data_IF_933037230512
#
_entry.id   IF_933037230512
#
_cell.length_a   1.000
_cell.length_b   1.000
_cell.length_c   1.000
_cell.angle_alpha   90.00
_cell.angle_beta   90.00
_cell.angle_gamma   90.00
#
_symmetry.space_group_name_H-M   'P 1'
#
loop_
_entity.id
_entity.type
_entity.pdbx_description
1 polymer ?
#
# COMPACT_ATOMS: atom_id res chain seq x y z
N UNK A 1 -19.00 4.79 -5.47
CA UNK A 1 -17.59 4.94 -5.42
C UNK A 1 -17.16 4.31 -6.43
N UNK A 2 -15.90 4.75 -7.47
CA UNK A 2 -15.34 4.01 -8.24
C UNK A 2 -13.78 4.40 -8.12
N UNK A 3 -13.21 3.15 -8.97
CA UNK A 3 -11.54 3.16 -8.57
C UNK A 3 -10.87 3.46 -9.74
N UNK A 4 -10.01 4.54 -9.85
CA UNK A 4 -9.31 4.88 -10.69
C UNK A 4 -7.71 4.29 -10.50
N UNK A 5 -6.82 3.72 -11.50
CA UNK A 5 -5.44 3.76 -11.91
C UNK A 5 -4.76 4.94 -11.84
N UNK A 6 -3.74 4.95 -10.42
CA UNK A 6 -2.67 5.84 -10.57
C UNK A 6 -2.10 6.32 -12.12
N UNK A 7 -1.74 7.23 -12.19
CA UNK A 7 -1.50 7.66 -13.99
C UNK A 7 0.16 7.17 -13.96
N UNK A 8 0.67 6.83 -13.41
CA UNK A 8 2.65 6.84 -13.64
C UNK A 8 2.45 5.10 -12.49
N UNK A 9 1.62 4.84 -11.73
CA UNK A 9 2.28 3.49 -10.98
C UNK A 9 1.30 2.32 -10.59
N UNK A 10 1.58 1.29 -11.19
CA UNK A 10 1.11 0.03 -11.13
C UNK A 10 1.10 -0.44 -9.26
N UNK A 11 -0.20 -1.20 -9.29
CA UNK A 11 -0.72 -1.27 -8.19
C UNK A 11 -0.94 -0.32 -7.17
N UNK A 12 -1.18 0.96 -7.68
CA UNK A 12 -1.07 2.20 -7.15
C UNK A 12 -2.78 2.52 -7.43
N UNK A 13 -3.99 2.86 -6.77
CA UNK A 13 -5.06 3.23 -6.82
C UNK A 13 -5.63 4.46 -6.35
N UNK A 14 -6.63 4.86 -6.97
CA UNK A 14 -7.68 5.94 -6.23
C UNK A 14 -8.74 5.74 -6.04
N UNK A 15 -9.27 4.99 -5.02
CA UNK A 15 -11.04 5.17 -4.74
C UNK A 15 -11.30 6.55 -4.41
N UNK A 16 -12.57 6.84 -5.30
CA UNK A 16 -13.07 7.90 -5.70
C UNK A 16 -14.40 7.78 -5.19
N UNK A 17 -14.89 8.46 -4.18
CA UNK A 17 -16.39 9.26 -3.68
C UNK A 17 -16.56 10.47 -4.20
N UNK A 18 -17.62 10.70 -3.97
CA UNK A 18 -18.63 12.15 -3.49
C UNK A 18 -17.25 13.56 -3.39
N UNK A 19 -17.00 12.72 -2.40
CA UNK A 19 -16.39 14.14 -1.44
C UNK A 19 -15.04 13.75 -1.18
N UNK A 20 -14.30 12.89 -1.85
CA UNK A 20 -12.50 12.27 -1.79
C UNK A 20 -12.48 11.61 -2.51
N UNK A 21 -11.03 11.78 -3.09
CA UNK A 21 -10.04 10.83 -4.26
C UNK A 21 -8.75 10.25 -2.94
N UNK A 22 -9.04 8.65 -2.57
CA UNK A 22 -8.09 8.42 -1.57
C UNK A 22 -7.44 7.58 -2.32
N UNK A 23 -6.11 7.18 -1.82
CA UNK A 23 -4.98 6.60 -1.98
C UNK A 23 -5.29 5.34 -1.63
N UNK A 24 -4.80 3.81 -2.60
CA UNK A 24 -4.93 2.79 -2.25
C UNK A 24 -4.13 1.76 -2.74
N UNK A 25 -4.45 0.98 -2.26
CA UNK A 25 -3.67 -0.91 -2.81
C UNK A 25 -4.19 -1.60 -2.99
N UNK A 26 -4.17 -2.61 -4.01
CA UNK A 26 -5.73 -3.28 -3.64
C UNK A 26 -5.23 -4.73 -2.38
N UNK A 27 -6.08 -4.51 -1.90
CA UNK A 27 -5.61 -5.79 -0.83
C UNK A 27 -5.13 -7.04 -1.01
N UNK A 28 -4.36 -7.21 -0.84
CA UNK A 28 -3.91 -8.63 -0.83
C UNK A 28 -4.62 -9.82 -0.35
N UNK A 29 -4.72 -9.60 1.20
CA UNK A 29 -5.17 -10.44 2.49
C UNK A 29 -6.92 -9.61 2.62
N UNK A 30 -7.96 -9.89 2.02
CA UNK A 30 -9.60 -9.82 1.92
C UNK A 30 -9.90 -9.45 3.55
N UNK A 31 -10.65 -8.71 3.72
CA UNK A 31 -11.35 -8.37 5.32
C UNK A 31 -10.18 -8.05 6.28
N UNK A 32 -8.75 -8.05 5.92
CA UNK A 32 -8.10 -7.26 7.02
C UNK A 32 -7.44 -6.32 6.84
N UNK A 33 -7.38 -5.56 8.19
CA UNK A 33 -6.58 -4.35 8.21
C UNK A 33 -5.20 -4.64 8.91
N UNK A 34 -4.09 -3.81 8.51
CA UNK A 34 -3.10 -3.78 9.34
C UNK A 34 -2.71 -2.73 10.74
N UNK A 35 -2.87 -1.47 9.95
CA UNK A 35 -3.34 -0.81 11.46
C UNK A 35 -4.50 0.14 11.56
N UNK A 36 -5.48 -0.30 11.07
CA UNK A 36 -6.63 0.36 10.83
C UNK A 36 -7.39 1.38 9.80
N UNK A 37 -6.71 0.85 8.99
CA UNK A 37 -6.65 1.95 7.55
C UNK A 37 -8.16 0.93 7.28
N UNK A 38 -8.55 2.28 6.32
CA UNK A 38 -10.33 1.62 5.76
C UNK A 38 -10.20 1.35 4.86
N UNK A 39 -11.56 -0.09 4.87
CA UNK A 39 -11.18 -1.01 3.31
C UNK A 39 -12.25 -0.41 2.32
N UNK A 40 -12.20 -0.41 1.09
CA UNK A 40 -12.94 -0.30 0.38
C UNK A 40 -13.53 -1.36 -0.61
N UNK A 41 -14.21 -2.23 -0.25
CA UNK A 41 -15.19 -2.98 -1.05
C UNK A 41 -15.71 -2.47 -2.22
N UNK A 42 -15.26 -2.16 -3.66
CA UNK A 42 -15.78 -1.97 -5.18
C UNK A 42 -15.76 -2.61 -6.24
N UNK A 43 -17.10 -3.35 -6.25
CA UNK A 43 -16.98 -4.85 -6.92
C UNK A 43 -16.73 -5.96 -6.49
N UNK A 44 -15.76 -6.75 -7.69
CA UNK A 44 -15.42 -7.97 -6.89
C UNK A 44 -14.16 -7.69 -6.23
N UNK A 45 -13.56 -6.46 -5.87
CA UNK A 45 -11.88 -6.28 -5.56
C UNK A 45 -12.10 -5.34 -4.18
N UNK A 46 -11.01 -5.63 -3.13
CA UNK A 46 -11.04 -4.57 -1.92
C UNK A 46 -9.50 -4.28 -1.93
N UNK A 47 -9.75 -2.74 -1.55
CA UNK A 47 -8.74 -1.55 -1.17
C UNK A 47 -8.39 -1.13 0.07
N UNK A 48 -7.16 -1.02 0.17
CA UNK A 48 -6.91 -0.71 1.70
C UNK A 48 -6.61 1.33 1.12
N UNK A 49 -7.05 1.92 2.21
CA UNK A 49 -6.36 3.19 2.01
C UNK A 49 -5.03 3.04 2.99
N UNK A 50 -4.32 4.06 1.82
CA UNK A 50 -2.93 4.32 1.71
C UNK A 50 -2.75 5.64 2.38
N UNK A 51 -2.52 5.94 3.67
CA UNK A 51 -2.71 6.99 4.72
C UNK A 51 -1.06 7.51 4.64
N UNK A 52 -0.96 8.78 3.82
CA UNK A 52 0.06 9.51 3.99
C UNK A 52 0.87 9.96 4.67
N UNK A 53 -0.03 10.54 5.81
CA UNK A 53 0.30 10.87 6.99
C UNK A 53 1.16 9.76 8.10
N UNK A 54 1.01 8.65 7.91
CA UNK A 54 1.27 7.21 8.06
C UNK A 54 2.47 6.52 7.42
N UNK A 55 2.59 7.24 5.82
CA UNK A 55 3.57 6.45 5.14
C UNK A 55 4.30 6.96 4.69
N UNK A 56 6.08 7.35 4.43
CA UNK A 56 6.48 8.11 3.81
C UNK A 56 6.43 7.87 2.45
N UNK A 57 6.83 6.33 1.48
CA UNK A 57 6.04 6.03 0.45
C UNK A 57 4.82 7.01 -0.30
N UNK A 58 3.85 7.03 0.39
CA UNK A 58 2.29 7.40 -0.30
C UNK A 58 2.73 8.86 -0.09
N UNK A 59 3.04 9.17 1.27
CA UNK A 59 3.37 10.44 1.07
C UNK A 59 4.06 11.34 -0.72
N UNK A 60 5.61 10.40 -0.65
CA UNK A 60 5.79 10.80 -1.73
C UNK A 60 5.37 10.81 -2.81
N UNK A 61 4.33 9.51 -3.22
CA UNK A 61 3.64 9.76 -4.55
C UNK A 61 2.75 10.76 -4.39
N UNK A 62 1.76 11.31 -3.57
CA UNK A 62 1.47 12.75 -3.81
C UNK A 62 1.74 13.78 -3.69
N UNK A 63 3.13 14.04 -3.60
CA UNK A 63 4.17 14.90 -3.70
C UNK A 63 4.94 14.95 -4.97
N UNK A 64 4.67 14.07 -5.88
CA UNK A 64 5.11 13.78 -7.24
C UNK A 64 5.80 13.05 -7.40
N UNK A 65 6.77 11.84 -6.59
CA UNK A 65 7.49 10.89 -7.14
C UNK A 65 7.80 10.68 -8.66
N UNK A 66 8.74 11.32 -9.32
CA UNK A 66 9.04 10.20 -10.56
C UNK A 66 9.28 8.98 -10.72
N UNK A 67 9.94 8.47 -9.98
CA UNK A 67 10.58 6.99 -10.10
C UNK A 67 9.47 5.72 -9.12
N UNK A 68 9.29 4.88 -9.91
CA UNK A 68 8.09 4.30 -8.60
C UNK A 68 9.61 2.53 -8.71
N UNK A 69 9.85 2.56 -6.93
CA UNK A 69 10.86 2.00 -6.52
C UNK A 69 10.36 0.40 -6.42
N UNK A 70 8.88 0.13 -6.54
CA UNK A 70 8.18 -1.25 -6.33
C UNK A 70 7.49 -1.10 -6.88
N UNK A 71 7.27 -2.87 -7.50
CA UNK A 71 6.91 -3.19 -8.87
C UNK A 71 6.13 -4.64 -8.76
N UNK A 72 5.22 -4.96 -9.72
CA UNK A 72 4.29 -6.30 -9.62
C UNK A 72 5.73 -7.07 -9.53
N UNK A 73 5.61 -8.23 -8.97
CA UNK A 73 6.43 -9.94 -9.37
C UNK A 73 8.01 -9.68 -8.92
N UNK A 74 8.30 -8.39 -8.37
CA UNK A 74 9.80 -8.12 -8.06
C UNK A 74 10.06 -8.29 -6.25
N UNK A 75 11.53 -8.58 -5.95
CA UNK A 75 11.80 -8.68 -4.79
C UNK A 75 12.00 -7.66 -3.95
N UNK A 76 11.72 -7.05 -2.69
CA UNK A 76 12.26 -5.89 -1.98
C UNK A 76 12.41 -6.38 -0.76
N UNK A 77 14.11 -5.68 -0.71
CA UNK A 77 14.21 -5.84 1.13
C UNK A 77 14.00 -4.53 1.34
N UNK A 78 13.13 -4.49 2.57
CA UNK A 78 12.39 -3.18 3.41
C UNK A 78 13.22 -3.48 4.37
N UNK A 79 14.03 -2.14 5.13
CA UNK A 79 15.11 -2.10 6.47
C UNK A 79 14.28 -1.16 7.18
N UNK A 80 14.03 -1.79 8.22
CA UNK A 80 13.15 -0.61 9.04
C UNK A 80 11.53 -0.76 9.17
N UNK A 81 10.81 -1.87 9.13
CA UNK A 81 9.90 -2.36 8.95
C UNK A 81 8.57 -1.30 10.17
N UNK A 82 9.45 -1.90 11.20
CA UNK A 82 8.60 -0.79 12.22
C UNK A 82 7.14 -1.94 12.21
N UNK A 83 6.16 -1.59 12.73
CA UNK A 83 4.88 -1.87 13.27
C UNK A 83 4.38 -2.78 11.31
N UNK A 84 4.95 -2.44 10.38
CA UNK A 84 4.21 -3.23 8.91
C UNK A 84 3.43 -2.27 8.20
N UNK A 85 3.43 -0.76 8.58
CA UNK A 85 2.29 0.67 8.08
C UNK A 85 2.23 0.35 6.64
N UNK A 86 3.66 0.56 5.96
CA UNK A 86 4.36 1.32 5.16
C UNK A 86 4.57 -0.19 3.96
N UNK A 87 5.29 -1.60 4.94
CA UNK A 87 5.84 -2.58 4.27
C UNK A 87 4.59 -3.54 3.63
N UNK A 88 3.37 -3.13 4.50
CA UNK A 88 2.20 -4.21 4.12
C UNK A 88 1.69 -3.31 2.65
N UNK A 89 1.53 -2.21 2.08
CA UNK A 89 1.13 -1.28 1.09
C UNK A 89 2.23 -2.10 -0.52
N UNK A 90 3.41 -2.47 0.45
CA UNK A 90 4.70 -2.65 -0.53
C UNK A 90 4.20 -3.85 -0.99
N UNK A 91 3.99 -4.89 0.25
CA UNK A 91 3.38 -6.16 -0.49
C UNK A 91 2.28 -6.32 -1.03
N UNK A 92 1.38 -5.57 -0.84
CA UNK A 92 0.36 -5.51 -1.76
C UNK A 92 0.60 -5.08 -3.26
N UNK A 93 1.39 -4.15 -3.42
CA UNK A 93 1.94 -3.87 -4.72
C UNK A 93 2.96 -4.79 -5.63
N UNK A 94 3.09 -5.63 -4.71
CA UNK A 94 4.49 -6.81 -4.97
C UNK A 94 3.70 -7.60 -5.35
N UNK A 95 2.68 -8.36 -5.17
CA UNK A 95 2.05 -9.75 -5.41
C UNK A 95 2.41 -10.39 -5.00
N UNK A 96 1.77 -11.56 -5.73
CA UNK A 96 1.66 -13.15 -5.11
C UNK A 96 2.95 -13.57 -5.84
N UNK A 97 3.74 -12.84 -7.37
CA UNK A 97 4.84 -13.90 -7.82
C UNK A 97 5.71 -12.50 -7.19
N UNK A 98 6.10 -11.77 -6.10
CA UNK A 98 7.43 -11.23 -5.50
C UNK A 98 7.30 -11.73 -4.18
N UNK A 99 8.78 -10.61 -3.70
CA UNK A 99 8.59 -11.34 -2.01
C UNK A 99 8.95 -9.85 -1.45
N UNK A 100 8.73 -9.59 -0.54
CA UNK A 100 9.41 -8.56 0.33
C UNK A 100 9.92 -9.35 1.83
N UNK A 101 11.23 -8.94 1.77
CA UNK A 101 11.93 -8.96 2.78
C UNK A 101 12.07 -8.00 3.96
N UNK A 102 11.15 -8.09 4.89
CA UNK A 102 10.98 -7.07 6.23
C UNK A 102 11.90 -7.35 7.00
N UNK A 103 13.11 -6.32 7.17
CA UNK A 103 13.69 -6.21 8.29
C UNK A 103 13.66 -5.23 9.19
N UNK A 104 13.65 -6.26 10.47
CA UNK A 104 13.49 -4.79 12.10
C UNK A 104 13.92 -5.54 13.26
N UNK A 105 14.82 -4.50 13.62
CA UNK A 105 15.74 -4.70 14.75
C UNK A 105 14.89 -4.89 15.93
N UNK A 106 14.08 -3.99 16.14
CA UNK A 106 13.52 -3.82 17.71
C UNK A 106 12.46 -5.02 17.83
N UNK A 107 12.15 -6.05 18.87
CA UNK A 107 11.34 -7.17 18.89
C UNK A 107 9.80 -6.32 19.40
N UNK A 108 9.76 -4.99 20.30
CA UNK A 108 8.49 -4.67 20.54
C UNK A 108 7.56 -4.52 19.87
N UNK A 109 8.27 -4.08 18.31
CA UNK A 109 6.95 -3.75 17.24
C UNK A 109 6.63 -4.77 16.77
N UNK A 110 7.14 -6.36 16.51
CA UNK A 110 7.38 -7.92 15.82
C UNK A 110 5.87 -8.39 17.07
N UNK A 111 6.03 -7.73 18.36
CA UNK A 111 5.36 -8.67 19.39
C UNK A 111 3.47 -8.21 19.48
#
# INVERSE_FOLDING_TARGET
MRVEGHERFEGVYYVVDELRRVLCTLNLDRGYSVYGEQLFQVGNAEYREWVPFRSKLSAAILRGLETMPVRSGTKVLYLGAASGTTVSHVSDIVGREGIVYAVEYSPRVLA
#
